data_IF_142045568181
#
_entry.id   IF_142045568181
#
_cell.length_a   1.000
_cell.length_b   1.000
_cell.length_c   1.000
_cell.angle_alpha   90.00
_cell.angle_beta   90.00
_cell.angle_gamma   90.00
#
_symmetry.space_group_name_H-M   'P 1'
#
loop_
_entity.id
_entity.type
_entity.pdbx_description
1 polymer ?
#
# COMPACT_ATOMS: atom_id res chain seq x y z
N UNK A 1 -2.21 15.59 8.88
CA UNK A 1 -2.68 16.08 8.17
C UNK A 1 -3.77 14.86 7.42
N UNK A 2 -4.80 15.08 7.07
CA UNK A 2 -6.00 14.05 7.05
C UNK A 2 -6.11 13.02 5.65
N UNK A 3 -6.58 11.90 6.30
CA UNK A 3 -6.60 11.11 5.09
C UNK A 3 -7.33 11.48 3.73
N UNK A 4 -8.30 12.81 3.98
CA UNK A 4 -9.47 12.78 3.38
C UNK A 4 -8.79 13.88 2.01
N UNK A 5 -7.13 14.13 2.09
CA UNK A 5 -6.66 14.83 0.95
C UNK A 5 -6.21 13.57 -0.21
N UNK A 6 -6.02 12.28 0.49
CA UNK A 6 -6.00 10.73 -0.75
C UNK A 6 -7.38 10.40 -0.53
N UNK A 7 -7.66 10.43 -2.18
CA UNK A 7 -8.58 9.54 -2.62
C UNK A 7 -8.59 7.96 -2.39
N UNK A 8 -9.14 6.92 -1.56
CA UNK A 8 -8.57 5.39 -1.62
C UNK A 8 -9.03 4.88 -3.18
N UNK A 9 -9.97 5.52 -3.58
CA UNK A 9 -10.19 5.14 -5.40
C UNK A 9 -9.18 5.18 -6.54
N UNK A 10 -8.55 6.23 -6.49
CA UNK A 10 -7.64 6.69 -7.13
C UNK A 10 -6.62 5.85 -7.70
N UNK A 11 -6.22 5.77 -9.24
CA UNK A 11 -5.19 5.13 -9.73
C UNK A 11 -4.12 5.20 -9.20
N UNK A 12 -3.44 3.49 -9.02
CA UNK A 12 -1.93 4.20 -8.87
C UNK A 12 -0.83 4.66 -9.42
N UNK A 13 -1.22 5.36 -10.23
CA UNK A 13 -0.30 6.10 -11.11
C UNK A 13 -0.78 7.59 -10.56
N UNK A 14 -1.68 7.45 -10.29
CA UNK A 14 -2.60 9.13 -9.59
C UNK A 14 -1.57 9.50 -8.04
N UNK A 15 -2.17 7.94 -7.49
CA UNK A 15 -1.77 8.24 -5.95
C UNK A 15 -0.25 8.31 -6.07
N UNK A 16 0.32 7.91 -6.83
CA UNK A 16 2.34 7.92 -6.98
C UNK A 16 2.30 9.41 -6.96
N UNK A 17 1.53 10.13 -8.38
CA UNK A 17 1.83 11.87 -8.47
C UNK A 17 1.32 12.47 -7.18
N UNK A 18 0.52 11.89 -6.37
CA UNK A 18 -0.12 12.66 -5.23
C UNK A 18 0.84 12.51 -4.08
N UNK A 19 1.15 11.65 -3.42
CA UNK A 19 1.79 10.98 -2.75
C UNK A 19 3.96 12.26 -3.00
N UNK A 20 3.93 12.17 -4.53
CA UNK A 20 5.34 12.26 -4.15
C UNK A 20 5.41 14.58 -4.00
N UNK A 21 3.84 14.94 -4.11
CA UNK A 21 3.61 16.33 -4.23
C UNK A 21 3.69 16.49 -2.14
N UNK A 22 3.12 15.08 -1.56
CA UNK A 22 3.20 15.52 -0.03
C UNK A 22 4.76 16.18 0.22
N UNK A 23 4.55 16.70 1.74
CA UNK A 23 5.80 16.47 2.62
C UNK A 23 6.55 15.27 3.07
N UNK A 24 7.93 15.39 2.53
CA UNK A 24 8.55 14.43 3.01
C UNK A 24 8.57 13.43 4.41
N UNK A 25 7.75 14.53 5.36
CA UNK A 25 7.52 13.82 6.05
C UNK A 25 6.16 13.20 6.64
N UNK A 26 5.51 13.37 5.55
CA UNK A 26 3.91 13.01 5.41
C UNK A 26 3.95 11.40 5.89
N UNK A 27 3.21 11.10 7.20
CA UNK A 27 3.03 9.89 7.55
C UNK A 27 1.33 9.74 7.95
N UNK A 28 1.27 8.05 7.78
CA UNK A 28 0.01 7.60 8.14
C UNK A 28 0.34 7.02 9.57
N UNK A 29 -0.80 6.68 10.35
CA UNK A 29 -0.58 5.81 11.14
C UNK A 29 -1.29 4.87 11.24
N UNK A 30 -1.28 3.29 11.78
CA UNK A 30 -1.24 1.93 11.34
C UNK A 30 -3.18 1.90 11.08
N UNK A 31 -3.60 2.64 12.11
CA UNK A 31 -5.58 2.59 11.45
C UNK A 31 -5.78 3.62 10.52
N UNK A 32 -5.06 4.44 10.81
CA UNK A 32 -5.86 5.35 9.00
C UNK A 32 -5.19 5.05 7.80
N UNK A 33 -3.98 4.08 8.04
CA UNK A 33 -3.90 3.13 6.49
C UNK A 33 -4.58 2.44 6.35
N UNK A 34 -4.76 1.40 7.28
CA UNK A 34 -5.72 0.29 7.34
C UNK A 34 -6.78 1.03 7.09
N UNK A 35 -7.61 1.77 7.27
CA UNK A 35 -8.84 2.26 6.85
C UNK A 35 -8.65 2.90 5.62
N UNK A 36 -7.38 3.31 5.15
CA UNK A 36 -7.18 3.77 3.52
C UNK A 36 -7.67 2.71 2.63
N UNK A 37 -6.58 1.56 2.85
CA UNK A 37 -6.28 0.37 2.68
C UNK A 37 -8.06 -0.65 1.81
N UNK A 38 -8.44 -0.40 3.21
CA UNK A 38 -9.80 -1.24 2.96
C UNK A 38 -10.87 -0.38 2.37
N UNK A 39 -10.87 1.10 2.41
CA UNK A 39 -11.88 1.40 1.29
C UNK A 39 -11.53 1.08 -0.18
N UNK A 40 -9.94 1.16 -0.46
CA UNK A 40 -9.64 1.11 -1.55
C UNK A 40 -9.85 -0.54 -2.35
N UNK A 41 -9.50 -1.58 -1.20
CA UNK A 41 -10.37 -3.09 -1.60
C UNK A 41 -11.48 -3.13 -1.76
N UNK A 42 -12.74 -2.58 -0.50
CA UNK A 42 -13.86 -3.21 -1.05
C UNK A 42 -14.70 -1.74 -0.88
N UNK A 43 -14.59 -1.14 -1.96
CA UNK A 43 -15.30 0.75 -1.77
C UNK A 43 -16.27 0.60 -1.59
N UNK A 44 -17.45 -0.43 -1.87
CA UNK A 44 -18.97 -0.41 -1.71
C UNK A 44 -19.30 -1.29 -0.58
N UNK A 45 -17.93 -1.40 0.59
CA UNK A 45 -18.64 -2.23 1.26
C UNK A 45 -17.60 -1.47 3.00
N UNK A 46 -18.11 -1.98 3.97
CA UNK A 46 -17.55 -1.72 5.17
C UNK A 46 -16.64 -2.51 5.85
N UNK A 47 -16.60 -4.19 5.08
CA UNK A 47 -15.73 -4.52 4.92
C UNK A 47 -14.31 -3.68 5.60
N UNK A 48 -13.50 -4.56 6.50
CA UNK A 48 -12.27 -4.02 6.88
C UNK A 48 -11.34 -4.99 6.88
N UNK A 49 -10.04 -4.55 6.53
CA UNK A 49 -8.51 -5.73 6.27
C UNK A 49 -8.52 -5.66 7.98
N UNK A 50 -8.36 -7.29 8.24
CA UNK A 50 -8.09 -7.68 9.62
C UNK A 50 -6.45 -7.72 9.68
N UNK A 51 -6.12 -7.16 11.10
CA UNK A 51 -4.47 -7.53 11.10
C UNK A 51 -3.35 -7.90 11.00
N UNK A 52 -4.02 -9.42 10.55
CA UNK A 52 -3.28 -10.38 9.95
C UNK A 52 -3.21 -9.68 8.78
N UNK A 53 -3.85 -10.04 7.56
CA UNK A 53 -3.62 -9.58 6.72
C UNK A 53 -2.90 -8.27 6.31
N UNK A 54 -3.07 -7.31 7.20
CA UNK A 54 -2.14 -6.09 6.56
C UNK A 54 -0.80 -6.86 6.99
N UNK A 55 -1.05 -8.02 8.35
CA UNK A 55 0.64 -7.73 8.82
C UNK A 55 1.46 -8.44 7.62
N UNK A 56 0.88 -9.29 7.17
CA UNK A 56 0.78 -10.12 5.76
C UNK A 56 1.72 -9.23 4.48
N UNK A 57 0.82 -7.88 4.31
CA UNK A 57 0.70 -7.31 3.52
C UNK A 57 2.56 -6.54 3.59
N UNK A 58 2.56 -6.43 4.91
CA UNK A 58 3.75 -5.81 5.04
C UNK A 58 4.89 -6.18 5.43
N UNK A 59 4.73 -7.42 5.56
CA UNK A 59 5.90 -8.45 5.41
C UNK A 59 6.47 -8.95 3.79
N UNK A 60 5.46 -8.92 3.28
CA UNK A 60 5.79 -9.40 1.68
C UNK A 60 6.14 -7.89 1.09
N UNK A 61 6.00 -7.00 1.62
CA UNK A 61 7.15 -5.90 0.86
C UNK A 61 8.29 -5.32 1.85
N UNK A 62 8.67 -6.14 2.56
CA UNK A 62 9.13 -5.85 3.84
C UNK A 62 9.45 -4.63 4.43
N UNK A 63 8.17 -4.49 4.84
CA UNK A 63 7.83 -3.29 5.44
C UNK A 63 8.14 -3.51 7.25
N UNK A 64 8.97 -2.70 7.87
CA UNK A 64 8.95 -3.37 9.22
C UNK A 64 7.30 -2.69 9.89
N UNK A 65 7.67 -3.46 11.27
CA UNK A 65 6.67 -3.46 11.98
C UNK A 65 7.34 -1.22 12.52
N UNK A 66 5.84 -0.80 12.49
CA UNK A 66 6.34 0.57 12.82
C UNK A 66 4.74 1.46 13.06
N UNK A 67 4.71 2.14 13.72
CA UNK A 67 3.74 3.36 13.97
C UNK A 67 3.06 4.03 12.74
N UNK A 68 4.39 4.54 12.09
CA UNK A 68 4.19 5.71 11.24
C UNK A 68 4.42 4.86 10.06
N UNK A 69 4.00 4.90 9.02
CA UNK A 69 4.25 4.48 7.44
C UNK A 69 4.10 5.85 6.70
N UNK A 70 5.68 5.67 5.98
CA UNK A 70 5.95 7.02 4.63
C UNK A 70 5.67 6.92 3.79
N UNK A 71 5.24 7.80 3.12
CA UNK A 71 4.93 7.67 1.58
C UNK A 71 5.16 6.77 0.73
N UNK A 72 6.57 6.15 0.52
CA UNK A 72 6.88 4.84 -0.26
C UNK A 72 5.90 3.56 0.60
N UNK A 73 6.24 3.69 1.59
CA UNK A 73 5.14 2.02 2.61
C UNK A 73 3.87 2.21 2.11
N UNK A 74 3.48 3.52 2.16
CA UNK A 74 1.82 3.64 1.71
C UNK A 74 1.60 3.46 0.40
N UNK A 75 2.67 3.84 -0.59
CA UNK A 75 2.64 3.17 -2.33
C UNK A 75 2.66 1.78 -2.08
N UNK A 76 3.62 1.10 -1.63
CA UNK A 76 3.77 -0.46 -1.82
C UNK A 76 2.81 -1.05 -1.27
N UNK A 77 2.11 -0.89 0.07
CA UNK A 77 1.14 -1.08 0.29
C UNK A 77 -0.55 -1.32 -0.44
N UNK A 78 -0.40 -0.23 -1.24
CA UNK A 78 -1.22 0.18 -1.81
C UNK A 78 -0.82 -0.61 -3.38
N UNK A 79 -0.06 -1.11 -3.80
CA UNK A 79 0.46 -1.74 -4.83
C UNK A 79 -0.09 -2.97 -4.94
N UNK A 80 0.42 -4.11 -3.18
CA UNK A 80 -0.48 -5.19 -2.85
C UNK A 80 -2.17 -5.40 -2.66
N UNK A 81 -2.33 -4.19 -2.36
CA UNK A 81 -3.76 -4.13 -2.12
C UNK A 81 -4.85 -4.12 -3.36
N UNK A 82 -4.09 -3.75 -4.67
CA UNK A 82 -4.46 -3.70 -5.89
C UNK A 82 -4.34 -4.96 -6.35
N UNK A 83 -3.19 -5.61 -6.30
CA UNK A 83 -2.80 -6.99 -6.87
C UNK A 83 -4.06 -8.04 -6.56
N UNK A 84 -4.34 -7.87 -5.03
CA UNK A 84 -5.53 -8.57 -4.64
C UNK A 84 -6.60 -8.24 -5.42
N UNK A 85 -6.91 -6.87 -5.33
CA UNK A 85 -8.21 -6.58 -6.03
C UNK A 85 -8.48 -7.12 -7.30
N UNK A 86 -7.73 -7.15 -8.13
CA UNK A 86 -7.78 -7.46 -9.19
C UNK A 86 -7.51 -9.12 -9.48
N UNK A 87 -7.76 -9.87 -8.59
CA UNK A 87 -7.49 -11.89 -8.14
C UNK A 87 -6.12 -12.05 -8.66
N UNK A 88 -5.21 -11.19 -8.14
CA UNK A 88 -4.15 -11.56 -7.93
C UNK A 88 -3.33 -12.69 -6.87
N UNK A 89 -2.58 -13.31 -6.94
CA UNK A 89 -2.46 -14.40 -6.02
C UNK A 89 -0.95 -13.97 -5.29
N UNK A 90 -1.48 -14.32 -4.27
CA UNK A 90 0.40 -14.20 -3.71
C UNK A 90 1.73 -14.20 -4.31
N UNK A 91 1.84 -15.53 -5.09
CA UNK A 91 2.96 -16.00 -5.29
C UNK A 91 3.46 -15.21 -6.99
N UNK A 92 2.33 -14.85 -7.18
CA UNK A 92 2.63 -13.75 -8.47
C UNK A 92 3.12 -12.54 -7.50
N UNK A 93 2.62 -11.70 -6.67
CA UNK A 93 3.15 -10.52 -6.50
C UNK A 93 4.31 -10.66 -6.30
N UNK A 94 4.62 -11.95 -5.09
CA UNK A 94 5.98 -12.10 -4.75
C UNK A 94 7.43 -12.22 -5.66
N UNK A 95 6.65 -12.53 -6.78
CA UNK A 95 7.38 -12.65 -8.04
C UNK A 95 7.55 -11.58 -8.51
N UNK A 96 6.69 -10.41 -8.78
CA UNK A 96 7.03 -9.30 -9.09
C UNK A 96 7.99 -8.25 -8.63
N UNK A 97 7.70 -8.58 -6.59
CA UNK A 97 8.60 -7.87 -6.37
C UNK A 97 10.06 -8.30 -6.39
N UNK A 98 10.30 -9.38 -6.50
CA UNK A 98 11.76 -10.05 -6.79
C UNK A 98 12.40 -9.62 -7.84
N UNK A 99 11.66 -9.84 -8.85
CA UNK A 99 11.95 -9.27 -10.16
C UNK A 99 12.69 -7.65 -10.15
N UNK A 100 11.31 -7.08 -9.76
CA UNK A 100 11.85 -6.02 -9.72
C UNK A 100 13.19 -5.57 -8.69
N UNK A 101 13.34 -6.05 -7.69
CA UNK A 101 14.82 -6.00 -6.96
C UNK A 101 15.68 -6.36 -7.81
N UNK A 102 16.03 -7.50 -8.71
CA UNK A 102 16.73 -8.19 -9.54
C UNK A 102 17.13 -6.96 -10.66
N UNK A 103 16.83 -6.54 -11.32
CA UNK A 103 16.35 -5.61 -12.04
C UNK A 103 17.42 -3.83 -11.45
N UNK A 104 17.14 -3.79 -9.82
CA UNK A 104 17.56 -2.82 -9.71
C UNK A 104 18.92 -3.17 -9.48
N UNK A 105 19.02 -4.38 -8.54
CA UNK A 105 20.78 -4.54 -7.97
C UNK A 105 21.45 -4.71 -9.76
N UNK A 106 21.10 -5.48 -10.90
CA UNK A 106 21.77 -5.33 -11.93
C UNK A 106 22.26 -3.78 -13.05
N UNK A 107 21.66 -2.71 -12.14
CA UNK A 107 22.21 -1.79 -12.74
C UNK A 107 23.46 -0.96 -11.71
#
# INVERSE_FOLDING_TARGET
MKLSKLDPLISLTELREKLIKLPKDYFLHEDELIEFLSQRRWPDSNRRIDRTTFWRWRNDNKIEHQKLFSRSDIFKLCQICDHYRLDGTRNEYLALVNHQKELSVNK
#
